data_IF_595837854919
#
_entry.id   IF_595837854919
#
_cell.length_a   1.000
_cell.length_b   1.000
_cell.length_c   1.000
_cell.angle_alpha   90.00
_cell.angle_beta   90.00
_cell.angle_gamma   90.00
#
_symmetry.space_group_name_H-M   'P 1'
#
loop_
_entity.id
_entity.type
_entity.pdbx_description
1 polymer ?
#
# COMPACT_ATOMS: atom_id res chain seq x y z
N UNK A 1 -77.09 -20.75 2.80
CA UNK A 1 -76.59 -21.25 3.58
C UNK A 1 -75.40 -22.21 3.80
N UNK A 2 -74.52 -21.24 4.54
CA UNK A 2 -73.03 -21.98 4.90
C UNK A 2 -72.00 -22.74 4.11
N UNK A 3 -70.94 -22.89 3.48
CA UNK A 3 -69.89 -21.92 4.83
C UNK A 3 -68.63 -21.75 4.36
N UNK A 4 -67.62 -21.01 4.66
CA UNK A 4 -66.59 -21.38 5.13
C UNK A 4 -65.06 -21.87 4.26
N UNK A 5 -64.73 -20.75 3.30
CA UNK A 5 -63.49 -21.06 3.34
C UNK A 5 -62.16 -21.66 4.00
N UNK A 6 -61.75 -22.75 3.46
CA UNK A 6 -60.34 -23.50 3.47
C UNK A 6 -59.29 -22.38 3.61
N UNK A 7 -58.90 -21.97 4.94
CA UNK A 7 -57.57 -20.97 5.66
C UNK A 7 -56.30 -22.07 5.39
N UNK A 8 -55.87 -21.62 4.19
CA UNK A 8 -54.42 -22.12 3.57
C UNK A 8 -53.92 -20.55 4.57
N UNK A 9 -53.02 -21.19 6.06
CA UNK A 9 -51.65 -20.38 5.63
C UNK A 9 -50.85 -20.34 5.13
N UNK A 10 -50.36 -19.35 4.44
CA UNK A 10 -49.33 -19.52 3.98
C UNK A 10 -48.15 -19.43 5.00
N UNK A 11 -47.54 -20.57 4.93
CA UNK A 11 -45.86 -20.12 6.06
C UNK A 11 -45.28 -18.82 5.51
N UNK A 12 -45.39 -17.96 6.89
CA UNK A 12 -44.36 -17.08 5.82
C UNK A 12 -43.46 -17.66 6.21
N UNK A 13 -42.74 -17.12 4.62
CA UNK A 13 -41.34 -17.51 3.93
C UNK A 13 -40.50 -16.61 4.90
N UNK A 14 -39.87 -16.94 5.48
CA UNK A 14 -38.74 -16.10 6.17
C UNK A 14 -37.49 -15.90 4.95
N UNK A 15 -37.55 -14.62 4.19
CA UNK A 15 -36.32 -14.47 3.52
C UNK A 15 -35.20 -14.46 4.24
N UNK A 16 -34.93 -15.77 3.30
CA UNK A 16 -33.60 -16.18 3.30
C UNK A 16 -32.51 -15.17 2.61
N UNK A 17 -31.75 -14.16 3.60
CA UNK A 17 -31.08 -13.36 2.72
C UNK A 17 -30.15 -14.11 1.47
N UNK A 18 -30.31 -14.13 -0.15
CA UNK A 18 -29.83 -15.43 -0.96
C UNK A 18 -29.12 -14.14 -1.44
N UNK A 19 -28.08 -14.16 -1.60
CA UNK A 19 -27.10 -14.01 -2.57
C UNK A 19 -26.68 -12.48 -3.57
N UNK A 20 -27.17 -11.64 -3.15
CA UNK A 20 -27.52 -10.50 -4.08
C UNK A 20 -26.72 -8.77 -3.26
N UNK A 21 -25.87 -9.16 -1.92
CA UNK A 21 -25.30 -8.04 -1.56
C UNK A 21 -23.50 -8.45 -1.34
N UNK A 22 -23.53 -9.05 -2.21
CA UNK A 22 -21.62 -9.19 -2.05
C UNK A 22 -21.08 -8.11 -2.84
N UNK A 23 -21.28 -7.66 -4.36
CA UNK A 23 -20.08 -7.08 -4.87
C UNK A 23 -20.77 -4.97 -4.67
N UNK A 24 -20.79 -4.86 -4.83
CA UNK A 24 -22.07 -3.40 -5.12
C UNK A 24 -21.23 -2.48 -3.97
N UNK A 25 -21.75 -3.31 -2.35
CA UNK A 25 -21.62 -2.80 -1.25
C UNK A 25 -20.17 -2.88 -0.67
N UNK A 26 -19.33 -4.14 -1.10
CA UNK A 26 -18.05 -3.93 -1.18
C UNK A 26 -17.04 -3.03 -1.94
N UNK A 27 -17.96 -2.93 -3.37
CA UNK A 27 -17.05 -2.12 -3.85
C UNK A 27 -17.42 -0.63 -3.50
N UNK A 28 -17.96 -0.14 -3.47
CA UNK A 28 -18.60 0.80 -2.42
C UNK A 28 -17.84 1.32 -1.08
N UNK A 29 -17.51 0.43 0.01
CA UNK A 29 -16.93 0.21 1.33
C UNK A 29 -15.36 0.18 1.18
N UNK A 30 -14.66 -0.19 0.22
CA UNK A 30 -13.48 -0.31 -0.73
C UNK A 30 -13.46 1.57 -1.06
N UNK A 31 -13.95 1.80 -2.04
CA UNK A 31 -14.15 3.10 -2.57
C UNK A 31 -14.15 3.74 -1.24
N UNK A 32 -14.65 4.02 -0.13
CA UNK A 32 -14.66 4.73 0.83
C UNK A 32 -13.55 4.56 1.71
N UNK A 33 -12.89 3.47 2.06
CA UNK A 33 -11.55 3.18 2.44
C UNK A 33 -10.61 3.61 2.10
N UNK A 34 -10.42 3.67 0.62
CA UNK A 34 -9.46 4.68 -0.36
C UNK A 34 -9.38 5.97 -0.07
N UNK A 35 -10.52 6.28 -0.04
CA UNK A 35 -10.28 8.16 -0.16
C UNK A 35 -10.80 8.50 1.16
N UNK A 36 -11.23 8.27 2.63
CA UNK A 36 -11.45 8.92 3.35
C UNK A 36 -10.04 7.87 4.67
N UNK A 37 -9.22 6.57 4.33
CA UNK A 37 -8.68 6.25 5.07
C UNK A 37 -6.83 5.98 4.62
N UNK A 38 -6.65 5.99 3.27
CA UNK A 38 -6.09 5.84 2.51
C UNK A 38 -5.47 7.15 2.00
N UNK A 39 -5.81 7.33 1.28
CA UNK A 39 -5.65 8.94 0.77
C UNK A 39 -5.06 9.83 2.00
N UNK A 40 -5.88 9.94 2.78
CA UNK A 40 -5.16 10.88 3.73
C UNK A 40 -4.06 10.53 4.80
N UNK A 41 -4.16 8.81 5.09
CA UNK A 41 -3.21 8.24 5.44
C UNK A 41 -1.80 8.88 4.87
N UNK A 42 -1.77 8.33 3.78
CA UNK A 42 -0.50 8.70 2.24
C UNK A 42 -0.31 9.92 2.53
N UNK A 43 -1.47 11.00 2.48
CA UNK A 43 -1.02 12.53 2.40
C UNK A 43 -0.40 12.45 3.50
N UNK A 44 -0.74 12.09 4.91
CA UNK A 44 -0.21 12.42 6.10
C UNK A 44 1.25 12.34 6.28
N UNK A 45 1.87 10.82 5.78
CA UNK A 45 3.13 10.41 5.91
C UNK A 45 3.81 10.80 4.90
N UNK A 46 3.30 11.46 3.53
CA UNK A 46 4.19 12.26 2.41
C UNK A 46 4.59 13.42 3.20
N UNK A 47 3.86 14.09 3.83
CA UNK A 47 3.95 15.31 4.62
C UNK A 47 4.75 15.14 5.52
N UNK A 48 5.03 14.50 6.53
CA UNK A 48 6.08 13.85 6.93
C UNK A 48 7.39 13.62 7.09
N UNK A 49 7.56 13.02 5.88
CA UNK A 49 8.67 12.91 5.23
C UNK A 49 9.51 14.18 4.66
N UNK A 50 8.27 15.14 3.83
CA UNK A 50 9.04 16.07 3.13
C UNK A 50 8.99 17.16 3.87
N UNK A 51 8.41 17.19 5.52
CA UNK A 51 9.04 17.88 6.17
C UNK A 51 10.58 17.86 6.87
N UNK A 52 10.53 16.36 7.02
CA UNK A 52 11.68 15.83 7.33
C UNK A 52 13.24 16.18 6.35
N UNK A 53 13.03 15.88 5.32
CA UNK A 53 13.68 15.78 3.85
C UNK A 53 14.35 17.14 3.77
N UNK A 54 13.13 18.58 4.04
CA UNK A 54 13.44 19.81 4.18
C UNK A 54 14.51 20.30 5.15
N UNK A 55 14.49 19.52 6.41
CA UNK A 55 15.48 19.64 7.74
C UNK A 55 16.73 19.13 7.58
N UNK A 56 16.42 18.00 7.25
CA UNK A 56 17.53 16.96 7.71
C UNK A 56 18.38 16.80 6.37
N UNK A 57 19.26 17.86 6.18
CA UNK A 57 20.74 17.87 5.95
C UNK A 57 21.72 16.80 6.38
N UNK A 58 21.28 15.37 6.20
CA UNK A 58 21.95 14.97 6.50
C UNK A 58 23.63 14.30 6.24
N UNK A 59 24.46 15.58 7.20
CA UNK A 59 25.95 15.50 6.83
C UNK A 59 26.38 13.96 6.63
N UNK A 60 27.39 14.12 5.18
CA UNK A 60 27.69 12.82 4.94
C UNK A 60 28.38 12.02 5.68
N UNK A 61 28.28 10.45 6.82
CA UNK A 61 29.59 10.65 7.65
C UNK A 61 30.72 10.68 6.82
N UNK A 62 32.09 10.56 7.97
CA UNK A 62 33.38 10.31 7.20
C UNK A 62 33.60 9.46 6.88
N UNK A 63 33.87 9.32 5.52
CA UNK A 63 34.03 7.46 5.00
C UNK A 63 35.33 6.34 5.74
N UNK A 64 34.67 5.50 6.20
CA UNK A 64 36.15 4.71 6.87
C UNK A 64 36.04 3.19 5.90
N UNK A 65 36.76 3.25 5.13
CA UNK A 65 37.03 2.18 4.38
C UNK A 65 37.11 0.53 4.94
N UNK A 66 35.73 0.22 5.33
CA UNK A 66 35.40 -1.47 6.23
C UNK A 66 36.33 -2.42 4.84
N UNK A 67 36.69 -3.50 5.40
CA UNK A 67 36.87 -4.71 4.37
C UNK A 67 35.99 -5.13 3.60
N UNK A 68 35.05 -5.11 4.50
CA UNK A 68 33.72 -5.68 4.03
C UNK A 68 32.17 -4.53 3.22
N UNK A 69 32.79 -2.94 3.21
CA UNK A 69 31.77 -2.06 2.39
C UNK A 69 32.83 -2.12 0.60
N UNK A 70 32.13 -2.06 -0.26
CA UNK A 70 32.41 -2.02 -1.41
C UNK A 70 33.42 -2.65 -2.10
N UNK A 71 33.10 -4.19 -1.67
CA UNK A 71 33.29 -5.29 -2.24
C UNK A 71 33.33 -5.45 -3.44
N UNK A 72 34.19 -5.68 -4.60
CA UNK A 72 34.27 -5.46 -5.65
C UNK A 72 35.49 -6.95 -6.01
N UNK A 73 35.11 -8.18 -6.51
CA UNK A 73 35.88 -9.56 -6.63
C UNK A 73 35.53 -9.28 -8.79
N UNK A 74 34.42 -8.58 -8.99
CA UNK A 74 34.85 -8.72 -10.93
C UNK A 74 34.40 -7.21 -10.74
N UNK A 75 34.53 -6.44 -11.77
CA UNK A 75 33.90 -5.44 -12.50
C UNK A 75 32.52 -5.19 -12.99
N UNK A 76 31.28 -4.46 -13.23
CA UNK A 76 30.43 -4.21 -13.61
C UNK A 76 30.24 -4.52 -15.17
N UNK A 77 29.27 -4.98 -15.76
CA UNK A 77 29.15 -5.29 -17.57
C UNK A 77 28.67 -3.47 -17.69
N UNK A 78 28.47 -3.12 -17.16
CA UNK A 78 28.44 -0.86 -17.53
C UNK A 78 29.43 -0.37 -17.23
N UNK A 79 29.46 1.04 -17.69
CA UNK A 79 30.55 1.89 -17.58
C UNK A 79 31.77 1.63 -17.14
N UNK A 80 32.37 2.06 -16.45
CA UNK A 80 33.83 1.69 -16.04
C UNK A 80 33.62 0.78 -14.96
N UNK A 81 33.10 -0.01 -14.97
CA UNK A 81 33.26 -1.07 -13.88
C UNK A 81 32.83 -1.01 -12.47
N UNK A 82 32.71 -0.11 -12.05
CA UNK A 82 32.88 0.48 -10.63
C UNK A 82 31.68 0.87 -10.15
N UNK A 83 31.11 1.48 -10.58
CA UNK A 83 30.21 2.30 -10.26
C UNK A 83 29.20 1.56 -10.27
N UNK A 84 27.90 1.36 -9.55
CA UNK A 84 26.81 0.63 -8.98
C UNK A 84 25.67 1.57 -10.12
N UNK A 85 24.84 0.63 -10.90
CA UNK A 85 23.60 1.09 -11.33
C UNK A 85 23.13 2.52 -10.92
N UNK A 86 22.91 2.60 -9.84
CA UNK A 86 22.11 3.54 -9.22
C UNK A 86 23.01 4.66 -7.82
N UNK A 87 24.19 4.81 -8.93
CA UNK A 87 25.42 5.25 -8.36
C UNK A 87 25.17 6.95 -7.67
N UNK A 88 25.51 7.37 -6.19
CA UNK A 88 25.13 8.78 -6.05
C UNK A 88 26.59 9.36 -5.92
N UNK A 89 27.38 10.29 -6.59
CA UNK A 89 28.03 10.72 -6.01
C UNK A 89 28.65 11.27 -4.85
N UNK A 90 27.12 11.69 -4.06
CA UNK A 90 27.12 12.76 -2.96
C UNK A 90 27.10 11.85 -1.49
N UNK A 91 26.25 10.25 -1.79
CA UNK A 91 26.68 9.85 -0.84
C UNK A 91 26.90 8.54 -0.97
N UNK A 92 27.64 7.75 -2.07
CA UNK A 92 28.26 6.64 -2.06
C UNK A 92 29.70 6.69 -2.73
N UNK A 93 30.76 6.60 -1.67
CA UNK A 93 31.96 6.98 -1.68
C UNK A 93 32.43 5.64 -2.69
N UNK A 94 33.74 5.82 -3.35
CA UNK A 94 34.41 5.15 -4.41
C UNK A 94 35.89 5.36 -3.39
#
# INVERSE_FOLDING_TARGET
VFGLLGRFRPRLARPMSSGAHGEEGSARMWKALTYFVALPGVAVSMLNVFLKSRHGEHERPEFIAYPHLRIRSKRFPWGDGDHTLFHNSQVNPL
#
